data_IF_450490407135
#
_entry.id   IF_450490407135
#
_cell.length_a   1.000
_cell.length_b   1.000
_cell.length_c   1.000
_cell.angle_alpha   90.00
_cell.angle_beta   90.00
_cell.angle_gamma   90.00
#
_symmetry.space_group_name_H-M   'P 1'
#
loop_
_entity.id
_entity.type
_entity.pdbx_description
1 polymer ?
#
# COMPACT_ATOMS: atom_id res chain seq x y z
N UNK A 1 -39.73 20.78 6.43
CA UNK A 1 -38.93 20.58 4.83
C UNK A 1 -37.96 20.50 4.84
N UNK A 2 -37.66 19.04 5.25
CA UNK A 2 -36.09 18.67 4.98
C UNK A 2 -35.50 18.99 4.48
N UNK A 3 -34.35 19.45 3.72
CA UNK A 3 -33.86 19.27 3.10
C UNK A 3 -32.60 18.55 2.76
N UNK A 4 -33.40 17.32 1.67
CA UNK A 4 -32.34 16.34 1.10
C UNK A 4 -31.03 16.76 0.33
N UNK A 5 -30.20 16.99 1.06
CA UNK A 5 -28.50 17.58 0.60
C UNK A 5 -28.61 16.03 -0.48
N UNK A 6 -28.85 16.68 -1.54
CA UNK A 6 -28.18 15.09 -2.82
C UNK A 6 -26.73 15.39 -2.88
N UNK A 7 -25.87 15.11 -1.60
CA UNK A 7 -24.83 14.46 -1.85
C UNK A 7 -24.29 13.82 -3.05
N UNK A 8 -23.49 14.39 -3.68
CA UNK A 8 -22.91 13.43 -5.06
C UNK A 8 -21.97 12.50 -4.33
N UNK A 9 -22.37 10.97 -4.69
CA UNK A 9 -21.98 9.51 -4.44
C UNK A 9 -20.20 10.05 -5.09
N UNK A 10 -18.82 9.86 -4.25
CA UNK A 10 -18.33 9.76 -4.93
C UNK A 10 -18.14 8.52 -5.72
N UNK A 11 -17.11 8.30 -7.01
CA UNK A 11 -17.20 7.12 -7.27
C UNK A 11 -15.41 6.85 -7.41
N UNK A 12 -14.88 6.05 -6.46
CA UNK A 12 -13.48 5.38 -6.31
C UNK A 12 -12.80 5.62 -7.57
N UNK A 13 -11.36 5.59 -7.88
CA UNK A 13 -10.51 5.53 -8.93
C UNK A 13 -10.05 4.38 -8.58
N UNK A 14 -9.59 3.24 -9.99
CA UNK A 14 -9.61 2.17 -9.78
C UNK A 14 -7.77 2.11 -10.54
N UNK A 15 -6.64 1.63 -9.51
CA UNK A 15 -5.33 1.87 -9.98
C UNK A 15 -4.56 0.39 -9.69
N UNK A 16 -3.89 -0.03 -10.49
CA UNK A 16 -2.41 -1.17 -9.97
C UNK A 16 -0.91 -0.38 -9.51
N UNK A 17 -0.86 -1.25 -8.42
CA UNK A 17 0.40 -1.44 -7.83
C UNK A 17 1.14 -2.67 -8.48
N UNK A 18 1.97 -2.46 -9.56
CA UNK A 18 2.79 -3.85 -10.59
C UNK A 18 3.22 -4.41 -10.14
N UNK A 19 3.73 -4.63 -8.56
CA UNK A 19 4.42 -5.82 -8.19
C UNK A 19 4.74 -7.24 -8.68
N UNK A 20 3.06 -7.44 -9.06
CA UNK A 20 3.12 -9.30 -9.26
C UNK A 20 4.27 -9.41 -10.23
N UNK A 21 4.64 -8.35 -11.02
CA UNK A 21 5.58 -8.81 -12.27
C UNK A 21 7.12 -9.06 -11.24
N UNK A 22 7.15 -8.84 -10.10
CA UNK A 22 8.48 -8.95 -9.33
C UNK A 22 8.25 -9.98 -8.47
N UNK A 23 7.32 -10.76 -8.42
CA UNK A 23 7.23 -11.95 -7.26
C UNK A 23 7.97 -12.83 -7.84
N UNK A 24 9.41 -13.27 -6.96
CA UNK A 24 10.58 -14.51 -6.91
C UNK A 24 10.06 -15.61 -6.54
N UNK A 25 10.60 -16.56 -6.63
CA UNK A 25 10.61 -18.36 -6.14
C UNK A 25 10.75 -18.48 -4.89
N UNK A 26 11.67 -17.24 -3.83
CA UNK A 26 12.08 -17.39 -2.62
C UNK A 26 11.53 -16.60 -1.93
N UNK A 27 9.88 -16.00 -2.03
CA UNK A 27 8.60 -15.34 -1.68
C UNK A 27 9.05 -13.68 -1.85
N UNK A 28 9.68 -13.01 -1.91
CA UNK A 28 10.34 -11.96 -2.27
C UNK A 28 9.85 -11.19 -2.97
N UNK A 29 10.29 -9.57 -3.19
CA UNK A 29 9.73 -8.74 -4.78
C UNK A 29 11.00 -8.53 -4.88
N UNK A 30 11.22 -8.99 -6.53
CA UNK A 30 12.87 -9.06 -6.87
C UNK A 30 12.78 -8.07 -8.19
N UNK A 31 12.80 -6.65 -8.56
CA UNK A 31 12.56 -6.09 -9.27
C UNK A 31 12.71 -6.20 -10.93
N UNK A 32 14.22 -6.80 -10.75
CA UNK A 32 14.77 -7.22 -12.31
C UNK A 32 14.15 -8.25 -13.09
N UNK A 33 13.43 -8.80 -12.45
CA UNK A 33 12.02 -9.80 -13.00
C UNK A 33 11.27 -9.08 -13.92
N UNK A 34 10.74 -7.76 -13.23
CA UNK A 34 10.22 -7.23 -13.92
C UNK A 34 10.29 -6.85 -15.25
N UNK A 35 9.21 -6.40 -16.48
CA UNK A 35 9.77 -6.02 -17.72
C UNK A 35 10.22 -4.51 -17.42
N UNK A 36 10.63 -4.17 -18.92
CA UNK A 36 11.22 -3.57 -19.42
C UNK A 36 10.30 -2.13 -19.08
N UNK A 37 10.43 -1.15 -18.24
CA UNK A 37 9.10 -0.01 -17.90
C UNK A 37 7.91 0.41 -19.12
N UNK A 38 8.48 0.96 -20.05
CA UNK A 38 7.45 0.99 -21.18
C UNK A 38 6.45 -0.38 -21.67
N UNK A 39 7.12 -1.58 -21.30
CA UNK A 39 6.38 -2.88 -21.48
C UNK A 39 5.15 -3.03 -20.02
N UNK A 40 5.55 -2.49 -18.97
CA UNK A 40 4.97 -2.64 -18.22
C UNK A 40 3.69 -1.97 -18.15
N UNK A 41 3.96 -0.79 -18.38
CA UNK A 41 2.88 0.45 -18.80
C UNK A 41 2.21 0.06 -19.55
N UNK A 42 2.50 -0.62 -20.35
CA UNK A 42 1.44 -1.01 -21.60
C UNK A 42 0.84 -2.06 -21.12
N UNK A 43 1.41 -3.25 -20.71
CA UNK A 43 0.13 -4.64 -19.96
C UNK A 43 -0.74 -4.33 -18.83
N UNK A 44 -0.37 -2.77 -18.10
CA UNK A 44 -0.96 -2.85 -17.17
C UNK A 44 -2.31 -2.19 -17.77
N UNK A 45 -2.11 -1.09 -18.71
CA UNK A 45 -3.16 -0.55 -19.42
C UNK A 45 -4.30 -1.76 -20.09
N UNK A 46 -3.18 -2.08 -20.83
CA UNK A 46 -3.91 -3.90 -21.66
C UNK A 46 -4.61 -4.76 -21.05
N UNK A 47 -4.38 -4.75 -19.48
CA UNK A 47 -5.14 -5.45 -18.30
C UNK A 47 -6.81 -4.95 -17.78
N UNK A 48 -6.68 -3.96 -18.33
CA UNK A 48 -7.83 -2.69 -18.75
C UNK A 48 -8.05 -1.62 -17.24
N UNK A 49 -6.39 -1.49 -16.69
CA UNK A 49 -6.73 -0.46 -15.57
C UNK A 49 -6.67 0.82 -16.26
N UNK A 50 -7.09 1.84 -16.07
CA UNK A 50 -6.58 3.62 -16.48
C UNK A 50 -5.68 4.34 -15.34
N UNK A 51 -5.05 3.17 -14.60
CA UNK A 51 -4.32 4.00 -13.43
C UNK A 51 -3.19 3.31 -12.99
N UNK A 52 -1.99 4.13 -12.56
CA UNK A 52 -1.12 2.82 -11.78
C UNK A 52 -0.53 3.80 -10.73
N UNK A 53 0.15 2.87 -10.12
CA UNK A 53 0.98 3.54 -8.90
C UNK A 53 2.23 4.47 -9.40
N UNK A 54 2.13 5.46 -9.17
CA UNK A 54 3.45 6.57 -9.90
C UNK A 54 5.25 5.84 -9.17
N UNK A 55 5.91 5.35 -9.86
CA UNK A 55 6.97 5.26 -9.56
C UNK A 55 8.12 5.95 -10.87
N UNK A 56 8.39 7.01 -10.39
CA UNK A 56 9.53 7.74 -11.64
C UNK A 56 11.09 6.72 -11.95
N UNK A 57 11.34 6.25 -12.51
CA UNK A 57 12.86 5.40 -12.19
C UNK A 57 14.12 6.26 -11.85
N UNK A 58 14.98 6.31 -11.47
CA UNK A 58 16.01 7.08 -10.48
C UNK A 58 16.79 7.77 -11.73
N UNK A 59 17.29 7.34 -13.20
CA UNK A 59 17.26 8.13 -14.30
C UNK A 59 16.79 8.09 -15.17
N UNK A 60 15.36 8.90 -14.76
CA UNK A 60 14.57 9.42 -15.57
C UNK A 60 14.02 10.44 -14.83
N UNK A 61 13.71 11.98 -16.07
CA UNK A 61 12.70 12.82 -15.57
C UNK A 61 11.57 12.47 -15.26
N UNK A 62 10.57 13.49 -14.50
CA UNK A 62 9.23 13.61 -14.25
C UNK A 62 8.74 13.54 -15.51
N UNK A 63 9.44 14.75 -16.79
CA UNK A 63 8.53 15.01 -17.72
C UNK A 63 8.55 13.44 -18.85
N UNK A 64 9.83 12.83 -18.78
CA UNK A 64 9.92 11.63 -19.14
C UNK A 64 9.13 10.76 -18.41
N UNK A 65 9.11 10.37 -17.49
CA UNK A 65 7.88 9.29 -17.23
C UNK A 65 6.03 9.61 -17.20
N UNK A 66 5.60 11.31 -17.00
CA UNK A 66 4.79 11.51 -17.13
C UNK A 66 4.11 11.60 -19.20
N UNK A 67 4.81 11.67 -20.37
CA UNK A 67 5.14 12.12 -21.52
C UNK A 67 4.54 10.20 -21.96
N UNK A 68 5.16 9.08 -21.23
CA UNK A 68 5.22 8.00 -21.36
C UNK A 68 4.06 7.42 -20.89
N UNK A 69 3.29 8.03 -19.40
CA UNK A 69 1.45 7.57 -18.85
C UNK A 69 1.06 8.32 -20.11
N UNK A 70 1.07 9.42 -20.80
CA UNK A 70 0.22 9.98 -21.83
C UNK A 70 0.23 9.30 -23.25
N UNK A 71 1.36 8.40 -23.77
CA UNK A 71 1.85 8.04 -24.58
C UNK A 71 0.77 6.59 -24.26
N UNK A 72 0.47 5.85 -23.19
CA UNK A 72 -0.12 4.70 -22.85
C UNK A 72 -1.33 4.69 -22.66
N UNK A 73 -1.42 6.02 -22.01
CA UNK A 73 -3.01 5.95 -21.78
C UNK A 73 -3.38 6.07 -20.61
N UNK A 74 -2.53 5.73 -19.05
CA UNK A 74 -2.72 6.00 -17.98
C UNK A 74 -2.48 7.11 -17.21
N UNK A 75 -3.00 7.23 -16.24
CA UNK A 75 -2.76 8.52 -15.26
C UNK A 75 -2.24 7.86 -14.22
N UNK A 76 -1.31 8.77 -13.54
CA UNK A 76 -0.48 8.20 -12.10
C UNK A 76 -1.66 8.14 -11.07
N UNK A 77 -1.03 7.38 -9.75
CA UNK A 77 -1.89 7.19 -9.30
C UNK A 77 -0.79 7.37 -7.63
N UNK A 78 -1.38 7.51 -6.22
CA UNK A 78 -0.26 7.66 -5.39
C UNK A 78 0.75 6.64 -5.24
N UNK A 79 2.18 7.48 -5.26
CA UNK A 79 2.92 6.68 -5.21
C UNK A 79 3.36 5.69 -3.86
N UNK A 80 4.83 5.08 -3.56
CA UNK A 80 5.03 4.74 -2.11
C UNK A 80 6.66 5.59 -1.26
N UNK A 81 6.37 5.91 -0.46
CA UNK A 81 7.87 5.76 0.18
C UNK A 81 8.36 4.59 1.26
N UNK A 82 9.53 3.56 0.99
CA UNK A 82 9.88 2.95 1.88
C UNK A 82 10.37 3.83 3.13
N UNK A 83 10.56 3.75 4.17
CA UNK A 83 10.82 4.43 5.22
C UNK A 83 12.20 3.26 5.55
N UNK A 84 13.42 3.59 5.42
CA UNK A 84 14.42 2.30 5.86
C UNK A 84 15.35 3.06 7.07
N UNK A 85 14.78 2.75 7.95
CA UNK A 85 15.07 3.23 9.25
C UNK A 85 14.08 3.07 10.40
N UNK A 86 14.35 2.45 11.57
CA UNK A 86 13.34 2.64 12.81
C UNK A 86 13.52 3.51 13.83
N UNK A 87 14.05 4.63 13.23
CA UNK A 87 14.56 6.12 14.13
C UNK A 87 15.60 6.04 15.15
N UNK A 88 16.50 4.94 14.98
CA UNK A 88 17.45 4.31 16.05
C UNK A 88 18.92 4.44 15.07
N UNK A 89 18.98 4.02 13.66
CA UNK A 89 20.17 3.67 13.02
C UNK A 89 20.91 4.79 12.61
N UNK A 90 20.67 6.07 13.17
CA UNK A 90 21.53 7.48 12.80
C UNK A 90 21.31 7.89 11.42
N UNK A 91 20.61 7.50 10.29
CA UNK A 91 20.57 7.77 9.18
C UNK A 91 19.44 8.50 8.93
N UNK A 92 18.65 8.76 10.03
CA UNK A 92 17.03 9.65 10.35
C UNK A 92 17.21 10.94 9.43
N UNK A 93 18.67 11.68 9.21
CA UNK A 93 18.32 12.81 8.37
C UNK A 93 18.41 12.62 7.10
N UNK A 94 18.84 11.70 6.13
CA UNK A 94 18.99 10.89 4.72
C UNK A 94 17.77 10.69 4.44
N UNK A 95 16.77 9.90 5.69
CA UNK A 95 15.52 9.45 5.40
C UNK A 95 14.58 10.64 5.02
N UNK A 96 14.66 11.31 5.82
CA UNK A 96 14.29 12.49 6.23
C UNK A 96 14.32 13.45 4.36
N UNK A 97 15.50 13.74 3.93
CA UNK A 97 16.10 14.28 2.96
C UNK A 97 15.69 13.61 1.55
N UNK A 98 15.42 11.96 1.81
CA UNK A 98 14.98 11.41 0.79
C UNK A 98 13.55 11.25 0.70
N UNK A 99 12.99 11.49 1.46
CA UNK A 99 11.34 12.02 1.22
C UNK A 99 11.03 13.25 0.99
N UNK A 100 11.39 14.25 1.61
CA UNK A 100 11.30 15.35 0.64
C UNK A 100 11.10 15.46 -0.60
N UNK A 101 12.79 14.99 -1.35
CA UNK A 101 12.96 14.59 -2.66
C UNK A 101 12.34 13.85 -3.37
N UNK A 102 11.30 12.65 -3.09
CA UNK A 102 10.42 11.92 -3.66
C UNK A 102 8.75 12.83 -3.34
N UNK A 103 8.76 13.05 -2.67
CA UNK A 103 7.57 14.30 -2.14
C UNK A 103 7.38 15.06 -3.62
N UNK A 104 8.77 16.07 -3.52
CA UNK A 104 8.69 16.79 -5.26
C UNK A 104 8.72 16.10 -6.05
N UNK A 105 8.96 15.22 -6.53
CA UNK A 105 8.68 14.25 -7.53
C UNK A 105 6.96 13.69 -8.04
N UNK A 106 6.57 13.74 -6.82
CA UNK A 106 5.01 13.16 -6.93
C UNK A 106 4.35 14.18 -6.81
N UNK A 107 4.55 15.43 -6.52
CA UNK A 107 3.96 17.18 -6.38
C UNK A 107 4.08 17.67 -8.13
N UNK A 108 5.26 17.09 -9.16
CA UNK A 108 5.29 17.23 -10.21
C UNK A 108 4.31 16.34 -10.98
N UNK A 109 4.40 15.54 -10.72
CA UNK A 109 2.88 14.76 -11.00
C UNK A 109 1.90 15.01 -10.62
N UNK A 110 1.48 15.65 -10.31
CA UNK A 110 0.27 16.85 -9.51
C UNK A 110 -0.77 15.68 -8.90
N UNK A 111 0.31 14.71 -7.94
CA UNK A 111 -0.03 13.79 -6.53
C UNK A 111 -0.13 14.55 -5.10
N UNK A 112 -0.97 14.62 -4.87
CA UNK A 112 -1.12 15.31 -3.37
C UNK A 112 -0.73 14.36 -1.85
N UNK A 113 -0.90 12.82 -2.90
CA UNK A 113 -0.86 12.04 -1.28
C UNK A 113 0.26 10.81 -1.51
N UNK A 114 0.75 10.21 -1.03
CA UNK A 114 1.81 8.75 -1.37
C UNK A 114 1.17 7.97 0.33
N UNK A 115 1.87 6.65 0.16
CA UNK A 115 1.85 5.78 0.74
C UNK A 115 3.41 6.12 1.41
N UNK A 116 3.52 5.21 3.00
CA UNK A 116 4.05 5.37 3.75
C UNK A 116 4.34 3.96 4.52
N UNK A 117 5.17 3.07 4.67
CA UNK A 117 5.88 2.38 5.16
C UNK A 117 7.47 1.77 5.55
N UNK A 118 7.29 1.15 6.49
CA UNK A 118 8.43 0.44 7.31
C UNK A 118 9.38 0.06 5.78
N UNK A 119 10.77 -0.24 6.12
CA UNK A 119 11.31 -1.42 5.85
C UNK A 119 11.09 -3.11 5.84
N UNK A 120 11.59 -3.89 5.23
CA UNK A 120 11.06 -5.44 5.77
C UNK A 120 12.50 -5.44 5.43
N UNK A 121 13.59 -6.20 6.14
CA UNK A 121 14.50 -6.96 5.79
C UNK A 121 14.57 -8.56 6.44
N UNK A 122 14.98 -9.76 5.35
CA UNK A 122 14.88 -10.89 5.60
C UNK A 122 15.43 -11.58 6.94
N UNK A 123 16.26 -10.74 7.19
CA UNK A 123 16.63 -11.36 8.99
C UNK A 123 16.25 -10.30 9.78
N UNK A 124 15.07 -9.71 9.93
CA UNK A 124 14.33 -9.18 10.91
C UNK A 124 13.35 -10.22 11.61
N UNK A 125 13.21 -10.07 13.04
CA UNK A 125 12.38 -10.56 14.00
C UNK A 125 10.80 -11.03 13.23
N UNK A 126 10.69 -10.12 13.15
CA UNK A 126 8.92 -10.03 12.07
C UNK A 126 9.02 -10.58 11.41
N UNK A 127 9.85 -10.67 10.17
CA UNK A 127 9.89 -11.39 9.35
C UNK A 127 10.49 -13.12 9.31
N UNK A 128 10.69 -13.14 10.77
CA UNK A 128 10.86 -14.70 10.90
C UNK A 128 9.83 -15.16 11.84
N UNK A 129 8.85 -14.03 12.25
CA UNK A 129 7.86 -14.16 13.53
C UNK A 129 6.65 -13.21 12.59
N UNK A 130 6.03 -13.14 11.44
CA UNK A 130 5.18 -12.38 10.74
C UNK A 130 4.00 -12.09 12.10
N UNK A 131 2.97 -10.96 12.05
CA UNK A 131 1.90 -11.01 12.51
C UNK A 131 1.59 -11.62 13.47
N UNK A 132 2.49 -11.29 14.43
CA UNK A 132 2.27 -11.62 16.34
C UNK A 132 3.41 -10.72 16.81
N UNK A 133 3.17 -9.43 16.40
CA UNK A 133 3.94 -8.27 17.19
C UNK A 133 5.94 -9.07 17.80
N UNK A 134 6.27 -9.14 17.22
CA UNK A 134 7.29 -10.30 17.85
C UNK A 134 8.02 -8.73 18.02
N UNK A 135 9.07 -9.25 19.53
CA UNK A 135 9.65 -8.37 19.69
C UNK A 135 9.40 -6.59 20.07
N UNK A 136 7.79 -6.38 20.07
CA UNK A 136 7.17 -5.85 20.76
C UNK A 136 7.55 -4.39 21.63
N UNK A 137 8.04 -3.73 21.22
CA UNK A 137 8.84 -2.84 22.06
C UNK A 137 7.94 -0.95 21.59
N UNK A 138 7.27 -1.07 23.01
CA UNK A 138 6.60 0.77 22.70
C UNK A 138 7.67 2.09 22.77
N UNK A 139 8.74 2.04 22.98
CA UNK A 139 9.75 2.80 23.12
C UNK A 139 10.33 2.79 21.50
N UNK A 140 10.09 1.85 20.45
CA UNK A 140 10.48 1.81 19.52
C UNK A 140 9.14 2.74 18.45
N UNK A 141 8.04 1.92 18.82
CA UNK A 141 7.08 2.78 18.20
C UNK A 141 7.26 4.66 18.35
N UNK A 142 7.52 4.66 19.65
CA UNK A 142 8.24 6.54 20.38
C UNK A 142 8.88 6.51 18.78
N UNK A 143 9.73 5.95 18.45
CA UNK A 143 11.03 6.36 17.94
C UNK A 143 11.06 6.62 16.30
N UNK A 144 10.17 5.39 16.18
CA UNK A 144 9.50 5.32 14.79
C UNK A 144 8.28 6.31 14.37
N UNK A 145 7.27 6.68 15.28
CA UNK A 145 6.75 8.08 15.40
C UNK A 145 6.96 9.43 14.86
N UNK A 146 8.02 9.33 15.86
CA UNK A 146 8.91 10.78 16.16
C UNK A 146 9.80 10.75 14.40
N UNK A 147 10.24 9.65 13.93
CA UNK A 147 10.64 9.79 12.54
C UNK A 147 10.00 9.63 11.43
N UNK A 148 8.29 9.48 11.55
CA UNK A 148 7.29 9.41 10.62
C UNK A 148 6.61 11.17 10.86
N UNK A 149 6.88 11.47 11.91
CA UNK A 149 6.26 13.11 11.80
C UNK A 149 7.14 13.81 11.70
N UNK A 150 9.04 13.70 11.17
CA UNK A 150 10.00 14.24 10.45
C UNK A 150 9.41 14.20 9.11
N UNK A 151 9.42 12.99 8.63
CA UNK A 151 9.08 12.69 7.22
C UNK A 151 8.17 13.39 6.45
N UNK A 152 6.65 13.04 7.54
CA UNK A 152 5.83 14.00 6.94
C UNK A 152 5.48 15.51 6.83
N UNK A 153 6.35 16.16 7.95
CA UNK A 153 6.78 17.76 7.61
C UNK A 153 7.42 18.22 6.36
N UNK A 154 8.49 17.03 5.88
CA UNK A 154 9.67 17.41 5.01
C UNK A 154 8.64 17.14 3.68
N UNK A 155 7.53 16.11 3.53
CA UNK A 155 6.76 15.61 2.12
C UNK A 155 5.45 16.95 2.33
N UNK A 156 4.79 16.79 3.42
CA UNK A 156 3.74 18.25 3.10
C UNK A 156 4.33 19.36 2.90
N UNK A 157 5.87 20.17 3.42
CA UNK A 157 6.59 21.26 2.69
C UNK A 157 6.18 21.47 1.28
N UNK A 158 6.17 19.69 1.17
CA UNK A 158 6.23 19.64 -0.85
C UNK A 158 5.03 19.75 -1.44
N UNK A 159 4.28 19.70 -0.04
CA UNK A 159 2.19 19.79 -0.91
C UNK A 159 2.12 18.40 -1.29
N UNK A 160 2.93 17.07 -0.53
CA UNK A 160 2.02 15.89 -0.19
C UNK A 160 2.34 15.60 1.00
N UNK A 161 1.22 14.73 1.35
CA UNK A 161 0.47 14.02 2.19
C UNK A 161 1.19 13.04 2.52
N UNK A 162 1.73 11.77 3.30
CA UNK A 162 1.99 10.77 3.30
C UNK A 162 1.19 9.80 3.98
N UNK A 163 0.72 8.75 3.63
CA UNK A 163 -0.24 7.88 4.70
C UNK A 163 0.42 6.83 5.13
N UNK A 164 -0.18 6.32 6.51
CA UNK A 164 0.87 5.09 7.23
C UNK A 164 0.11 4.17 6.52
N UNK A 165 0.73 3.23 6.16
CA UNK A 165 0.75 1.71 5.97
C UNK A 165 1.06 0.82 6.64
N UNK A 166 0.63 0.54 7.82
CA UNK A 166 1.02 -0.90 8.23
C UNK A 166 1.11 -2.05 7.67
N UNK A 167 2.45 -2.76 7.88
CA UNK A 167 2.70 -3.62 7.34
C UNK A 167 3.22 -5.09 7.75
N UNK A 168 2.76 -6.18 7.45
CA UNK A 168 3.36 -7.29 8.33
C UNK A 168 4.59 -7.97 8.25
N UNK A 169 5.28 -7.38 8.70
CA UNK A 169 7.06 -8.11 8.71
C UNK A 169 7.77 -6.90 9.40
N UNK A 170 7.26 -5.34 9.79
CA UNK A 170 7.42 -4.29 9.57
C UNK A 170 7.25 -4.03 11.35
N UNK A 171 7.89 -3.22 11.55
CA UNK A 171 8.22 -2.75 13.12
C UNK A 171 6.63 -1.84 13.53
N UNK A 172 5.94 -1.63 12.23
CA UNK A 172 4.77 -0.93 12.48
C UNK A 172 3.54 -2.26 11.96
N UNK A 173 3.32 -3.24 12.35
CA UNK A 173 2.61 -4.45 11.49
C UNK A 173 0.97 -4.73 11.93
N UNK A 174 1.08 -4.22 13.79
CA UNK A 174 -0.40 -5.00 13.99
C UNK A 174 -1.37 -3.34 13.93
N UNK A 175 -2.86 -4.13 14.09
CA UNK A 175 -3.57 -2.52 14.30
C UNK A 175 -3.28 -1.77 15.36
N UNK A 176 -2.39 -1.87 16.65
CA UNK A 176 -2.43 -1.57 18.31
C UNK A 176 -1.13 -0.88 17.65
N UNK A 177 -0.52 -0.92 16.69
CA UNK A 177 0.95 0.06 16.56
C UNK A 177 0.50 1.09 15.54
N UNK A 178 -0.31 0.78 14.92
CA UNK A 178 -0.53 1.53 14.06
C UNK A 178 -1.52 2.33 14.68
N UNK A 179 -2.72 2.20 15.32
CA UNK A 179 -3.28 2.97 15.85
C UNK A 179 -2.38 4.39 17.05
N UNK A 180 -1.40 3.52 17.16
CA UNK A 180 -0.70 4.38 17.86
C UNK A 180 0.50 5.41 17.30
N UNK A 181 0.56 5.27 16.42
CA UNK A 181 1.11 6.28 15.19
C UNK A 181 0.31 7.30 14.87
N UNK A 182 -0.76 6.48 14.14
CA UNK A 182 -2.02 7.56 13.28
C UNK A 182 -2.76 8.73 14.73
N UNK A 183 -2.93 7.99 16.01
CA UNK A 183 -3.09 9.23 17.53
C UNK A 183 -2.35 10.39 17.76
N UNK A 184 -0.86 9.73 17.49
CA UNK A 184 0.05 10.46 17.99
C UNK A 184 0.23 11.87 17.10
N UNK A 185 -0.27 11.76 15.64
CA UNK A 185 0.26 11.97 14.57
C UNK A 185 -1.22 12.67 14.00
N UNK A 186 -1.16 14.06 13.28
CA UNK A 186 -2.48 15.30 13.34
C UNK A 186 -2.82 15.01 11.78
N UNK A 187 -4.09 14.73 11.55
CA UNK A 187 -4.28 14.16 10.19
C UNK A 187 -3.88 15.21 8.81
N UNK A 188 -3.97 16.29 8.82
CA UNK A 188 -3.29 17.08 8.21
C UNK A 188 -2.01 16.87 7.56
N UNK A 189 -1.24 16.20 8.85
CA UNK A 189 0.25 15.70 8.59
C UNK A 189 0.54 14.05 8.18
N UNK A 190 -0.26 13.13 8.50
CA UNK A 190 -0.54 12.08 8.38
C UNK A 190 -1.57 11.56 8.21
N UNK A 191 -2.21 10.73 6.80
CA UNK A 191 -3.42 10.04 6.79
C UNK A 191 -2.77 8.58 6.73
N UNK A 192 -4.02 7.99 6.37
CA UNK A 192 -4.01 6.77 6.49
C UNK A 192 -4.49 5.75 5.63
N UNK A 193 -2.86 5.08 4.91
CA UNK A 193 -3.02 3.55 3.78
C UNK A 193 -3.56 2.55 4.49
N UNK A 194 -4.75 1.76 4.55
CA UNK A 194 -4.91 0.72 4.94
C UNK A 194 -4.80 -0.47 3.69
N UNK A 195 -4.02 -1.60 3.93
CA UNK A 195 -3.76 -2.37 3.20
C UNK A 195 -4.78 -3.80 3.59
N UNK A 196 -5.58 -4.08 2.79
CA UNK A 196 -6.77 -4.82 3.50
C UNK A 196 -6.14 -6.48 4.03
N UNK A 197 -5.05 -7.11 3.05
CA UNK A 197 -4.68 -7.91 3.29
C UNK A 197 -3.49 -8.26 4.33
N UNK A 198 -2.86 -6.88 4.71
CA UNK A 198 -1.91 -7.23 5.33
C UNK A 198 -2.08 -7.06 7.37
N UNK A 199 -3.10 -5.63 7.09
CA UNK A 199 -4.59 -5.71 8.81
C UNK A 199 -4.79 -6.78 8.76
N UNK A 200 -5.69 -7.93 7.76
CA UNK A 200 -6.28 -9.27 8.12
C UNK A 200 -5.23 -10.11 8.17
N UNK A 201 -4.25 -10.30 7.62
CA UNK A 201 -3.14 -11.24 8.55
C UNK A 201 -2.42 -11.08 9.43
N UNK A 202 -2.26 -9.53 9.75
CA UNK A 202 -1.97 -9.04 11.29
C UNK A 202 -3.03 -9.52 12.45
N UNK A 203 -4.79 -9.72 12.17
CA UNK A 203 -5.70 -10.33 12.59
C UNK A 203 -6.27 -9.01 13.57
N UNK A 204 -6.26 -7.51 12.70
CA UNK A 204 -7.30 -6.59 12.62
C UNK A 204 -8.58 -6.50 12.17
N UNK A 205 -9.78 -6.16 12.87
CA UNK A 205 -10.71 -6.04 12.09
C UNK A 205 -10.64 -4.87 11.02
N UNK A 206 -10.20 -5.37 9.90
CA UNK A 206 -9.72 -4.10 8.85
C UNK A 206 -11.08 -3.38 8.77
N UNK A 207 -12.57 -4.20 8.43
CA UNK A 207 -13.25 -3.44 8.57
C UNK A 207 -13.83 -2.08 9.47
N UNK A 208 -13.16 -2.18 11.11
CA UNK A 208 -13.77 -1.65 11.59
C UNK A 208 -12.20 -0.21 11.58
N UNK A 209 -11.49 -0.95 11.51
CA UNK A 209 -9.92 -0.04 11.55
C UNK A 209 -10.32 1.50 10.44
N UNK A 210 -10.40 0.44 9.39
CA UNK A 210 -10.83 1.76 8.26
C UNK A 210 -12.10 2.64 8.77
N UNK A 211 -13.10 2.29 9.30
CA UNK A 211 -14.34 2.81 9.48
C UNK A 211 -13.67 4.24 10.85
N UNK A 212 -13.12 3.69 11.58
CA UNK A 212 -12.54 4.28 12.86
C UNK A 212 -11.40 5.83 12.13
N UNK A 213 -10.79 5.79 11.07
CA UNK A 213 -10.00 6.39 10.78
C UNK A 213 -10.77 6.99 8.97
N UNK A 214 -11.77 6.72 8.80
CA UNK A 214 -12.46 6.96 7.01
C UNK A 214 -12.21 8.20 6.66
N UNK A 215 -11.96 8.77 7.34
CA UNK A 215 -11.79 10.68 6.94
C UNK A 215 -10.63 11.05 6.73
N UNK A 216 -9.61 10.05 6.82
CA UNK A 216 -8.08 10.13 6.71
C UNK A 216 -7.66 9.42 5.44
N UNK A 217 -8.23 8.63 4.99
CA UNK A 217 -8.13 7.30 3.81
C UNK A 217 -8.40 8.27 2.64
N UNK A 218 -7.28 8.83 2.15
CA UNK A 218 -7.48 9.33 0.34
C UNK A 218 -7.17 7.79 -0.79
N UNK A 219 -6.42 6.87 0.28
CA UNK A 219 -6.42 5.55 -1.19
C UNK A 219 -6.45 4.64 -0.41
N UNK A 220 -6.61 3.01 -0.77
CA UNK A 220 -6.97 2.06 -0.23
C UNK A 220 -6.05 0.65 -0.69
N UNK A 221 -5.04 0.10 -0.86
CA UNK A 221 -4.38 -0.95 -0.96
C UNK A 221 -5.42 -2.28 -0.87
N UNK A 222 -5.93 -2.49 -2.08
CA UNK A 222 -7.04 -3.82 -2.12
C UNK A 222 -5.89 -4.94 -2.57
N UNK A 223 -5.71 -5.57 -1.19
CA UNK A 223 -4.98 -6.65 -1.42
C UNK A 223 -5.91 -8.09 -0.68
N UNK A 224 -5.90 -9.22 -1.36
CA UNK A 224 -6.79 -10.64 -0.92
C UNK A 224 -6.13 -11.93 -0.36
N UNK A 225 -6.39 -12.32 0.84
CA UNK A 225 -5.48 -13.43 1.00
C UNK A 225 -6.62 -14.42 1.42
N UNK A 226 -5.62 -15.48 1.54
CA UNK A 226 -6.11 -16.89 2.36
C UNK A 226 -5.85 -17.13 3.92
N UNK A 227 -6.84 -16.16 5.00
CA UNK A 227 -6.47 -16.15 6.25
C UNK A 227 -6.47 -17.89 6.68
N UNK A 228 -6.95 -18.69 6.00
CA UNK A 228 -6.86 -20.19 6.13
C UNK A 228 -4.86 -20.30 6.10
N UNK A 229 -4.57 -20.07 5.40
CA UNK A 229 -3.22 -20.12 5.11
C UNK A 229 -2.13 -19.14 6.18
N UNK A 230 -2.61 -17.85 6.65
CA UNK A 230 -1.97 -17.28 7.60
C UNK A 230 -2.31 -17.88 8.71
N UNK A 231 -3.39 -18.32 9.41
CA UNK A 231 -3.33 -19.18 10.37
C UNK A 231 -2.80 -20.40 10.75
N UNK A 232 -2.53 -21.21 9.77
CA UNK A 232 -1.57 -22.18 9.19
C UNK A 232 -0.45 -22.24 9.17
N UNK A 233 -0.04 -20.87 9.36
CA UNK A 233 2.10 -20.00 8.79
C UNK A 233 1.93 -20.02 10.60
N UNK A 234 1.16 -19.40 11.07
CA UNK A 234 0.96 -18.81 12.83
C UNK A 234 0.89 -19.90 13.55
N UNK A 235 0.34 -21.64 13.07
CA UNK A 235 0.17 -22.47 14.12
C UNK A 235 1.49 -22.97 13.85
N UNK A 236 1.80 -23.24 12.73
CA UNK A 236 3.52 -23.77 12.24
C UNK A 236 4.77 -23.37 12.81
N UNK A 237 4.66 -21.91 12.62
CA UNK A 237 5.71 -20.99 13.18
C UNK A 237 6.51 -20.71 11.78
N UNK A 238 5.56 -20.48 10.67
CA UNK A 238 6.52 -20.00 9.27
C UNK A 238 7.40 -18.57 9.64
N UNK A 239 7.95 -18.47 8.68
CA UNK A 239 8.23 -16.94 8.43
C UNK A 239 7.67 -16.40 7.47
N UNK A 240 7.79 -15.10 7.26
CA UNK A 240 6.78 -14.40 6.20
C UNK A 240 7.38 -14.92 4.31
N UNK A 241 8.47 -15.28 4.20
CA UNK A 241 8.59 -15.91 2.85
C UNK A 241 7.92 -17.05 2.77
N UNK A 242 7.82 -17.91 3.55
CA UNK A 242 7.26 -19.41 3.82
C UNK A 242 5.74 -19.55 3.86
N UNK A 243 4.93 -18.50 4.57
CA UNK A 243 3.41 -18.12 4.73
C UNK A 243 3.36 -17.49 3.11
N UNK A 244 3.56 -16.49 2.57
CA UNK A 244 3.42 -16.16 1.15
C UNK A 244 4.05 -17.32 0.26
N UNK A 245 4.76 -18.15 0.02
CA UNK A 245 5.15 -19.66 -0.56
C UNK A 245 4.09 -20.21 -0.82
N UNK A 246 2.96 -19.99 0.22
CA UNK A 246 2.22 -22.12 0.86
C UNK A 246 0.91 -20.76 0.17
N UNK A 247 0.92 -20.00 -0.52
CA UNK A 247 -0.50 -19.47 -1.23
C UNK A 247 -1.17 -18.20 -0.26
N UNK A 248 -0.82 -17.52 0.08
CA UNK A 248 -1.26 -16.65 1.52
C UNK A 248 -1.89 -15.31 0.13
N UNK A 249 -0.97 -15.16 -0.45
CA UNK A 249 -1.78 -13.61 -1.65
C UNK A 249 -2.49 -14.49 -2.81
N UNK A 250 -3.77 -13.65 -2.76
CA UNK A 250 -4.43 -13.86 -4.36
C UNK A 250 -5.29 -12.90 -4.64
N UNK A 251 -5.16 -12.88 -5.94
CA UNK A 251 -6.52 -11.70 -6.98
C UNK A 251 -7.58 -11.37 -5.86
N UNK A 252 -7.60 -9.87 -5.89
CA UNK A 252 -9.19 -9.34 -5.25
C UNK A 252 -10.36 -10.58 -5.84
N UNK A 253 -11.00 -10.83 -4.92
CA UNK A 253 -12.51 -11.65 -4.88
C UNK A 253 -12.11 -13.38 -5.04
N UNK A 254 -10.96 -13.49 -5.04
CA UNK A 254 -10.57 -14.96 -4.90
C UNK A 254 -9.91 -15.81 -3.37
N UNK A 255 -9.55 -14.32 -2.84
CA UNK A 255 -9.22 -14.96 -1.10
C UNK A 255 -10.27 -14.76 -0.25
N UNK A 256 -10.26 -14.95 1.17
CA UNK A 256 -11.25 -15.40 2.22
C UNK A 256 -11.45 -13.78 3.10
N UNK A 257 -11.23 -12.37 2.54
CA UNK A 257 -11.80 -11.08 2.63
C UNK A 257 -13.12 -10.78 2.02
N UNK A 258 -13.84 -10.23 2.71
CA UNK A 258 -15.09 -9.34 2.51
C UNK A 258 -14.40 -7.87 2.07
N UNK A 259 -13.96 -7.70 1.03
CA UNK A 259 -12.99 -6.63 0.34
C UNK A 259 -14.02 -5.40 0.51
N UNK A 260 -15.51 -6.11 -0.37
CA UNK A 260 -16.52 -5.20 -0.19
C UNK A 260 -17.34 -4.36 0.65
N UNK A 261 -17.49 -5.25 1.77
CA UNK A 261 -17.74 -5.13 3.40
C UNK A 261 -17.02 -4.20 3.76
N UNK A 262 -15.35 -4.32 3.74
CA UNK A 262 -14.52 -2.99 4.46
C UNK A 262 -14.48 -1.97 3.48
N UNK A 263 -14.48 -1.92 2.49
CA UNK A 263 -14.46 -0.38 1.25
C UNK A 263 -15.87 0.00 1.73
N UNK A 264 -16.72 -0.78 1.82
CA UNK A 264 -18.35 0.12 2.20
C UNK A 264 -18.23 1.38 3.49
N UNK A 265 -17.25 0.85 4.49
CA UNK A 265 -17.10 1.38 5.21
C UNK A 265 -16.30 2.78 4.77
N UNK A 266 -15.93 3.25 4.03
CA UNK A 266 -15.34 4.47 3.65
C UNK A 266 -16.61 5.22 3.47
N UNK A 267 -16.83 6.79 3.29
CA UNK A 267 -17.21 7.40 3.41
C UNK A 267 -18.55 7.34 1.69
N UNK A 268 -19.26 7.64 1.80
CA UNK A 268 -20.23 7.69 0.30
C UNK A 268 -19.93 9.02 -0.70
N UNK A 269 -19.01 9.67 0.14
CA UNK A 269 -18.59 10.65 -0.97
C UNK A 269 -16.98 10.51 -1.14
N UNK A 270 -16.42 9.12 -0.83
CA UNK A 270 -14.91 8.70 -1.31
C UNK A 270 -14.83 8.51 -2.75
N UNK A 271 -13.97 9.36 -3.10
CA UNK A 271 -13.55 9.53 -4.47
C UNK A 271 -12.11 9.53 -5.00
N UNK A 272 -11.43 8.75 -3.66
CA UNK A 272 -9.91 8.38 -3.98
C UNK A 272 -9.91 7.41 -4.27
N UNK A 273 -8.55 6.87 -4.36
CA UNK A 273 -8.03 5.39 -5.26
C UNK A 273 -8.28 3.94 -4.29
N UNK A 274 -8.60 3.09 -4.97
CA UNK A 274 -8.84 1.99 -4.69
C UNK A 274 -7.30 1.03 -5.46
N UNK A 275 -6.14 1.10 -5.04
CA UNK A 275 -5.21 0.23 -5.66
C UNK A 275 -5.03 -0.93 -5.69
N UNK A 276 -5.28 -1.91 -6.49
CA UNK A 276 -4.96 -3.59 -6.40
C UNK A 276 -3.27 -3.52 -6.17
N UNK A 277 -3.21 -4.59 -5.38
CA UNK A 277 -1.89 -5.10 -5.05
C UNK A 277 -1.66 -6.36 -4.52
N UNK A 278 -0.83 -7.16 -5.60
CA UNK A 278 -0.99 -8.42 -5.43
C UNK A 278 0.62 -9.01 -5.54
N UNK A 279 1.04 -9.08 -4.23
CA UNK A 279 2.38 -9.41 -4.26
C UNK A 279 3.21 -10.77 -4.79
N UNK A 280 2.55 -12.01 -5.02
CA UNK A 280 2.40 -13.00 -5.60
C UNK A 280 0.88 -13.53 -5.82
N UNK A 281 0.92 -13.81 -7.20
CA UNK A 281 -0.40 -13.93 -7.59
C UNK A 281 -0.50 -15.52 -7.55
N UNK A 282 -1.49 -15.79 -7.47
CA UNK A 282 -2.17 -17.16 -7.43
C UNK A 282 -2.42 -17.51 -8.72
N UNK A 283 -2.71 -16.67 -9.70
CA UNK A 283 -2.70 -16.81 -11.17
C UNK A 283 -1.64 -17.17 -11.62
N UNK A 284 -0.37 -17.79 -12.36
CA UNK A 284 0.35 -18.50 -12.79
C UNK A 284 0.85 -17.05 -13.62
N UNK A 285 0.17 -16.64 -14.66
CA UNK A 285 0.45 -15.57 -15.76
C UNK A 285 0.21 -14.28 -15.04
N UNK A 286 1.39 -13.28 -14.43
CA UNK A 286 0.91 -11.98 -13.88
C UNK A 286 0.25 -11.10 -14.76
N UNK A 287 0.17 -10.91 -16.59
CA UNK A 287 -0.73 -10.51 -17.30
C UNK A 287 -2.19 -10.51 -16.82
N UNK A 288 -2.50 -12.28 -16.93
CA UNK A 288 -4.16 -13.05 -16.84
C UNK A 288 -3.99 -12.53 -15.05
N UNK A 289 -2.89 -12.63 -14.03
CA UNK A 289 -3.81 -12.34 -13.05
C UNK A 289 -4.17 -10.73 -12.74
N UNK A 290 -3.45 -9.59 -13.76
CA UNK A 290 -3.81 -8.16 -14.13
C UNK A 290 -4.52 -7.97 -13.83
N UNK A 291 -5.55 -8.80 -15.45
CA UNK A 291 -6.57 -9.17 -16.07
C UNK A 291 -7.83 -9.38 -15.40
N UNK A 292 -7.74 -10.42 -14.70
CA UNK A 292 -8.67 -10.97 -13.62
C UNK A 292 -8.61 -9.89 -12.33
N UNK A 293 -8.06 -9.42 -11.98
CA UNK A 293 -8.15 -8.38 -10.72
C UNK A 293 -8.68 -6.78 -11.24
N UNK A 294 -8.56 -6.43 -12.25
CA UNK A 294 -9.34 -5.58 -12.95
C UNK A 294 -10.90 -5.26 -13.62
N UNK A 295 -11.08 -6.95 -13.97
CA UNK A 295 -12.35 -7.41 -14.06
C UNK A 295 -13.12 -7.53 -12.92
N UNK A 296 -12.42 -7.85 -11.36
CA UNK A 296 -13.22 -8.26 -10.03
C UNK A 296 -13.43 -6.34 -9.91
N UNK A 297 -12.12 -5.87 -9.68
CA UNK A 297 -12.61 -4.48 -9.40
C UNK A 297 -13.58 -3.83 -10.17
N UNK A 298 -13.54 -3.62 -11.25
CA UNK A 298 -14.95 -2.67 -12.28
C UNK A 298 -16.18 -3.23 -11.87
N UNK A 299 -16.58 -4.63 -11.81
CA UNK A 299 -17.53 -5.53 -11.31
C UNK A 299 -18.07 -5.17 -10.38
N UNK A 300 -16.97 -4.66 -9.34
CA UNK A 300 -17.56 -4.93 -7.61
C UNK A 300 -17.80 -2.84 -7.39
N UNK A 301 -16.88 -2.73 -8.29
CA UNK A 301 -16.64 -0.81 -7.64
C UNK A 301 -16.82 0.45 -8.40
N UNK A 302 -18.04 -0.38 -9.87
CA UNK A 302 -17.91 1.06 -10.97
C UNK A 302 -19.53 0.35 -11.65
#
# INVERSE_FOLDING_TARGET
MSDASTGTTGVPRIALNPIQWMASDDGWLDPSKAPEREQLLSLVKQAGFDSVMAEVPADWTVERYQALLDEVGLAPAPGYFVCRSDGRDGNENDVVASAGALARQHAELGMTEIGLGLAMGKDMPRVLHPAQAHDADPSRVEAVTTLIGRIADAMVAEGVRPNLHPHVGTWIETEEEGRAVLDALPDARLGFLPDTGHLAWAGSDVGKFVEDYAERIPFVHVKDCRLSVAAQGREQGWGYQQTVLSGLWVEPGRGELDLKGIIDNLPSTFDGWLMVEVDRPDIADCYESAVESARWMHATFR
#
